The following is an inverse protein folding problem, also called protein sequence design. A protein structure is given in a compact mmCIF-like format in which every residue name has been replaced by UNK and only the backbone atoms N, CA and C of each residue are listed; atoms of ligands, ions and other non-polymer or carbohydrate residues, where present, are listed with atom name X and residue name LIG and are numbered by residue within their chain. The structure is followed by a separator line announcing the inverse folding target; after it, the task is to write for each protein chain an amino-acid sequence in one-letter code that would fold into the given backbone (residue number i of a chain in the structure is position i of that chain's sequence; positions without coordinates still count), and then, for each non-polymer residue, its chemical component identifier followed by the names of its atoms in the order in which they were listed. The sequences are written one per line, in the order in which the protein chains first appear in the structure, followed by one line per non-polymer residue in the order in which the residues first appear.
data_IF_170089674425
#
_entry.id   IF_170089674425
#
_cell.length_a   1.000
_cell.length_b   1.000
_cell.length_c   1.000
_cell.angle_alpha   90.00
_cell.angle_beta   90.00
_cell.angle_gamma   90.00
#
_symmetry.space_group_name_H-M   'P 1'
#
loop_
_entity.id
_entity.type
_entity.pdbx_description
1 polymer ?
#
# COMPACT_ATOMS: atom_id res chain seq x y z
N UNK A 1 8.17 1.49 40.98
CA UNK A 1 7.71 0.27 39.69
C UNK A 1 6.96 1.36 38.88
N UNK A 2 7.41 2.11 37.73
CA UNK A 2 6.51 3.23 37.19
C UNK A 2 5.57 2.43 36.18
N UNK A 3 4.19 3.50 35.97
CA UNK A 3 3.17 3.70 35.86
C UNK A 3 3.39 3.16 34.40
N UNK A 4 4.92 3.27 33.50
CA UNK A 4 4.88 3.33 32.01
C UNK A 4 4.99 1.66 31.57
N UNK A 5 3.35 1.02 31.45
CA UNK A 5 3.46 -0.24 30.49
C UNK A 5 4.80 -0.28 29.75
N UNK A 6 4.75 -1.63 29.69
CA UNK A 6 5.13 -2.13 28.31
C UNK A 6 4.80 -1.90 26.99
N UNK A 7 5.78 -0.51 26.64
CA UNK A 7 5.03 -0.58 25.39
C UNK A 7 5.16 -1.11 23.86
N UNK A 8 6.44 -2.04 24.48
CA UNK A 8 6.08 -3.40 23.29
C UNK A 8 5.17 -4.13 23.38
N UNK A 9 5.08 -4.78 24.09
CA UNK A 9 3.45 -5.79 24.80
C UNK A 9 2.19 -4.80 24.51
N UNK A 10 1.76 -3.75 24.55
CA UNK A 10 0.83 -3.07 24.19
C UNK A 10 0.89 -2.97 22.83
N UNK A 11 2.01 -2.72 22.25
CA UNK A 11 1.93 -2.24 20.88
C UNK A 11 1.58 -4.03 20.01
N UNK A 12 1.98 -4.74 20.60
CA UNK A 12 1.54 -6.00 20.15
C UNK A 12 -0.01 -6.34 20.15
N UNK A 13 -0.24 -6.27 21.39
CA UNK A 13 -1.67 -6.87 22.16
C UNK A 13 -2.47 -5.42 20.73
N UNK A 14 -2.23 -4.34 20.38
CA UNK A 14 -2.82 -3.36 19.64
C UNK A 14 -2.99 -4.23 18.16
N UNK A 15 -1.62 -4.32 17.34
CA UNK A 15 -1.21 -5.18 16.37
C UNK A 15 -2.45 -6.32 15.88
N UNK A 16 -2.51 -6.89 17.10
CA UNK A 16 -3.42 -8.21 16.83
C UNK A 16 -4.74 -8.06 17.25
N UNK A 17 -5.15 -7.19 17.82
CA UNK A 17 -6.35 -6.58 17.47
C UNK A 17 -6.80 -5.55 16.02
N UNK A 18 -5.69 -5.31 15.45
CA UNK A 18 -6.41 -4.54 14.28
C UNK A 18 -6.27 -3.47 14.16
N UNK A 19 -5.26 -2.42 15.50
CA UNK A 19 -5.46 -1.20 15.75
C UNK A 19 -4.21 -0.48 15.28
N UNK A 20 -4.11 -0.73 14.27
CA UNK A 20 -2.35 -0.22 13.92
C UNK A 20 -1.70 1.05 13.86
N UNK A 21 -2.70 1.71 14.21
CA UNK A 21 -1.88 3.26 14.63
C UNK A 21 -1.83 3.27 15.81
N UNK A 22 -2.19 2.66 16.79
CA UNK A 22 -1.92 2.92 18.16
C UNK A 22 -0.82 1.76 18.22
N UNK A 23 -0.59 0.68 17.78
CA UNK A 23 0.28 -0.12 17.35
C UNK A 23 1.25 0.36 17.03
N UNK A 24 1.50 1.00 15.77
CA UNK A 24 2.93 1.53 15.39
C UNK A 24 3.37 2.85 16.59
N UNK A 25 2.59 3.69 16.95
CA UNK A 25 2.71 4.46 18.29
C UNK A 25 3.30 3.64 19.69
N UNK A 26 2.86 2.57 20.21
CA UNK A 26 3.92 2.06 21.02
C UNK A 26 4.86 1.34 20.87
N UNK A 27 4.89 1.02 19.59
CA UNK A 27 6.05 0.28 19.14
C UNK A 27 7.29 0.84 18.80
N UNK A 28 7.06 2.36 18.07
CA UNK A 28 7.88 3.23 18.32
C UNK A 28 8.99 3.32 19.09
N UNK A 29 8.18 3.98 20.41
CA UNK A 29 8.16 4.50 21.79
C UNK A 29 8.76 3.27 22.30
N UNK A 30 8.63 2.01 22.43
CA UNK A 30 9.37 1.04 22.47
C UNK A 30 10.82 0.83 22.15
N UNK A 31 10.62 1.22 21.15
CA UNK A 31 12.21 1.23 20.07
C UNK A 31 12.98 2.21 20.75
N UNK A 32 12.96 3.54 21.10
CA UNK A 32 13.13 4.79 21.52
C UNK A 32 13.36 4.32 22.67
N UNK A 33 12.77 3.91 23.44
CA UNK A 33 13.15 3.37 25.04
C UNK A 33 14.35 2.38 25.02
N UNK A 34 14.20 1.59 23.67
CA UNK A 34 14.62 0.25 23.81
C UNK A 34 15.41 -0.14 22.45
N UNK A 35 16.29 0.68 21.64
CA UNK A 35 16.48 0.69 20.30
C UNK A 35 17.25 -1.11 20.03
N UNK A 36 17.33 -2.15 20.80
CA UNK A 36 18.10 -3.32 20.53
C UNK A 36 16.46 -4.06 20.47
N UNK A 37 15.26 -3.62 20.90
CA UNK A 37 14.18 -4.50 20.95
C UNK A 37 13.82 -4.51 19.65
N UNK A 38 14.38 -6.27 19.73
CA UNK A 38 13.82 -6.53 17.79
C UNK A 38 12.18 -6.95 17.71
N UNK A 39 11.55 -7.17 18.47
CA UNK A 39 10.08 -7.46 18.27
C UNK A 39 9.24 -5.89 18.52
N UNK A 40 9.48 -4.80 18.60
CA UNK A 40 9.35 -4.02 18.34
C UNK A 40 9.62 -3.28 16.41
N UNK A 41 11.40 -3.43 16.49
CA UNK A 41 10.98 -3.15 15.18
C UNK A 41 10.16 -3.86 14.27
N UNK A 42 10.10 -5.42 14.25
CA UNK A 42 9.41 -6.52 13.28
C UNK A 42 8.26 -5.90 13.48
N UNK A 43 7.50 -5.75 14.82
CA UNK A 43 6.02 -4.93 15.08
C UNK A 43 5.89 -3.25 13.92
N UNK A 44 6.21 -3.09 14.09
CA UNK A 44 6.88 -1.31 13.96
C UNK A 44 6.16 -1.23 12.09
N UNK A 45 7.23 -2.62 11.93
CA UNK A 45 6.92 -2.66 10.06
C UNK A 45 6.14 -3.55 9.82
N UNK A 46 5.43 -4.31 10.23
CA UNK A 46 4.19 -4.70 10.42
C UNK A 46 3.10 -3.77 10.24
N UNK A 47 3.15 -3.06 10.99
CA UNK A 47 2.10 -2.17 11.71
C UNK A 47 1.84 -0.84 10.39
N UNK A 48 2.98 -0.31 9.86
CA UNK A 48 3.06 0.51 8.95
C UNK A 48 2.61 -0.14 7.48
N UNK A 49 3.08 -1.57 7.31
CA UNK A 49 2.68 -2.20 6.13
C UNK A 49 1.32 -2.30 6.07
N UNK A 50 0.95 -2.70 7.09
CA UNK A 50 -0.96 -3.16 7.12
C UNK A 50 -1.42 -1.58 6.61
N UNK A 51 -0.88 -0.26 7.07
CA UNK A 51 -1.40 0.71 7.05
C UNK A 51 -1.16 1.37 5.39
N UNK A 52 -0.26 0.36 4.77
CA UNK A 52 0.11 0.93 3.56
C UNK A 52 0.74 2.16 3.34
N UNK A 53 1.61 2.19 4.69
CA UNK A 53 2.65 3.28 4.79
C UNK A 53 4.25 3.13 4.08
N UNK A 54 3.85 2.95 2.75
CA UNK A 54 5.19 2.14 2.25
C UNK A 54 7.02 2.95 2.33
N UNK A 55 6.57 4.54 2.02
CA UNK A 55 7.88 5.46 2.54
C UNK A 55 7.90 5.16 3.90
N UNK A 56 7.33 5.06 4.89
CA UNK A 56 7.79 4.95 6.10
C UNK A 56 8.22 3.95 7.00
N UNK A 57 7.42 2.12 6.20
CA UNK A 57 8.46 1.11 6.08
C UNK A 57 9.28 1.18 5.15
N UNK A 58 9.80 1.79 4.35
CA UNK A 58 10.88 1.96 3.80
C UNK A 58 12.36 2.69 4.32
N UNK A 59 12.12 3.76 5.34
CA UNK A 59 12.77 4.31 6.19
C UNK A 59 13.24 3.48 7.31
N UNK A 60 11.71 2.98 8.22
CA UNK A 60 12.16 2.21 9.38
C UNK A 60 12.89 1.10 9.07
N UNK A 61 12.79 0.03 8.08
CA UNK A 61 13.66 -0.90 7.23
C UNK A 61 14.97 -0.63 7.61
N UNK A 62 15.46 0.65 6.76
CA UNK A 62 17.16 1.10 6.06
C UNK A 62 17.28 1.15 8.06
N UNK A 63 16.27 2.24 8.83
CA UNK A 63 16.69 2.10 10.29
C UNK A 63 17.50 1.16 10.88
N UNK A 64 16.40 -0.14 10.54
CA UNK A 64 16.67 -1.39 11.33
C UNK A 64 17.89 -2.17 10.95
N UNK A 65 18.13 -1.99 9.57
CA UNK A 65 19.27 -2.39 8.96
C UNK A 65 20.67 -2.00 9.12
N UNK A 66 20.79 -0.67 9.80
CA UNK A 66 21.80 0.29 9.86
C UNK A 66 22.27 0.06 11.64
N UNK A 67 21.43 -0.51 12.27
CA UNK A 67 21.23 -0.41 13.92
C UNK A 67 22.35 -2.32 13.84
N UNK A 68 23.99 -2.06 14.09
CA UNK A 68 24.14 -2.79 14.30
C UNK A 68 24.05 -3.96 15.62
N UNK A 69 23.44 -3.42 16.78
CA UNK A 69 23.38 -4.08 18.01
C UNK A 69 22.21 -5.17 17.94
N UNK A 70 21.00 -5.09 16.42
CA UNK A 70 20.20 -5.82 16.06
C UNK A 70 19.86 -7.35 15.92
N UNK A 71 19.69 -8.34 16.53
CA UNK A 71 19.82 -9.83 15.47
C UNK A 71 18.82 -9.79 14.03
N UNK A 72 19.55 -10.55 13.08
CA UNK A 72 19.03 -10.79 12.08
C UNK A 72 17.34 -11.61 12.34
N UNK A 73 16.81 -10.88 11.27
CA UNK A 73 15.16 -11.58 11.37
C UNK A 73 15.10 -11.84 9.84
N UNK A 74 14.74 -13.45 9.27
CA UNK A 74 14.28 -13.65 8.02
C UNK A 74 13.23 -12.83 7.56
N UNK A 75 11.89 -12.54 8.41
CA UNK A 75 10.81 -12.03 8.28
C UNK A 75 10.52 -10.31 7.44
N UNK A 76 11.80 -10.30 7.64
CA UNK A 76 12.29 -8.60 7.14
C UNK A 76 12.45 -9.00 5.58
N UNK A 77 13.19 -9.65 5.26
CA UNK A 77 13.57 -10.27 4.24
C UNK A 77 12.46 -9.87 3.23
N UNK A 78 11.29 -10.23 3.54
CA UNK A 78 9.75 -10.39 2.58
C UNK A 78 9.90 -8.59 2.32
N UNK A 79 9.54 -7.68 3.14
CA UNK A 79 9.47 -6.63 3.60
C UNK A 79 10.37 -5.92 2.30
N UNK A 80 11.96 -6.04 3.27
CA UNK A 80 12.94 -5.48 1.74
C UNK A 80 12.68 -5.67 0.49
N UNK A 81 12.36 -6.96 0.06
CA UNK A 81 12.71 -7.25 -1.44
C UNK A 81 11.11 -6.47 -1.85
N UNK A 82 10.04 -6.62 -1.09
CA UNK A 82 8.71 -5.87 -1.88
C UNK A 82 9.15 -4.49 -1.57
N UNK A 83 9.58 -4.04 -0.79
CA UNK A 83 9.75 -2.02 -1.08
C UNK A 83 10.84 -1.72 -2.30
N UNK A 84 11.86 -2.61 -1.99
CA UNK A 84 13.06 -2.30 -3.22
C UNK A 84 13.29 -3.31 -3.98
N UNK A 85 12.05 -3.68 -4.97
CA UNK A 85 12.06 -4.62 -6.26
C UNK A 85 12.96 -3.85 -6.67
N UNK A 86 12.48 -2.43 -7.41
CA UNK A 86 12.89 -1.80 -8.50
C UNK A 86 14.20 -0.97 -8.10
N UNK A 87 14.87 -1.40 -6.39
CA UNK A 87 16.16 -0.26 -6.15
C UNK A 87 17.18 -1.12 -5.80
N UNK A 88 17.56 -1.68 -6.87
CA UNK A 88 18.79 -2.54 -6.71
C UNK A 88 19.85 -1.97 -5.80
N UNK A 89 20.38 -0.70 -5.64
CA UNK A 89 21.38 0.23 -5.55
C UNK A 89 20.95 -0.61 -3.62
N UNK A 90 19.47 0.16 -2.89
CA UNK A 90 19.31 0.43 -1.63
C UNK A 90 18.66 -1.26 -0.56
N UNK A 91 18.59 -2.13 -1.93
CA UNK A 91 18.12 -4.01 -1.87
C UNK A 91 19.62 -4.34 -1.13
N UNK A 92 20.66 -4.22 -1.95
CA UNK A 92 22.03 -4.55 -1.88
C UNK A 92 22.51 -3.74 -0.86
N UNK A 93 22.28 -2.88 -0.52
CA UNK A 93 23.16 -1.68 0.85
C UNK A 93 21.98 -2.54 2.12
N UNK A 94 21.24 -2.91 2.00
CA UNK A 94 20.30 -3.74 2.96
C UNK A 94 20.96 -5.11 3.26
N UNK A 95 20.62 -5.88 1.87
CA UNK A 95 21.13 -7.24 2.54
C UNK A 95 22.92 -7.23 2.72
N UNK A 96 23.55 -6.27 1.90
CA UNK A 96 25.02 -6.30 2.83
C UNK A 96 24.74 -5.84 4.29
N UNK A 97 23.92 -5.52 4.91
CA UNK A 97 23.88 -4.71 6.34
C UNK A 97 23.40 -5.90 7.28
N UNK A 98 22.46 -6.61 7.06
CA UNK A 98 21.70 -7.65 7.49
C UNK A 98 22.76 -8.70 7.99
N UNK A 99 23.50 -9.50 6.11
CA UNK A 99 24.26 -9.82 6.39
C UNK A 99 25.49 -9.96 7.41
N UNK A 100 25.73 -8.96 7.92
CA UNK A 100 26.85 -8.43 9.11
C UNK A 100 26.18 -8.68 10.99
N UNK A 101 24.74 -8.68 10.71
CA UNK A 101 24.00 -9.17 11.75
C UNK A 101 23.78 -10.07 12.67
N UNK A 102 23.93 -9.95 14.22
CA UNK A 102 24.49 -11.35 14.83
C UNK A 102 23.13 -12.17 14.51
N UNK A 103 23.41 -13.42 14.41
CA UNK A 103 22.41 -14.32 13.99
C UNK A 103 21.76 -14.95 12.57
N UNK A 104 22.77 -14.63 11.83
CA UNK A 104 22.48 -14.76 10.24
C UNK A 104 22.92 -15.99 9.97
N UNK A 105 24.03 -16.77 10.51
CA UNK A 105 23.66 -18.38 10.57
C UNK A 105 23.90 -18.62 9.18
N UNK A 106 23.45 -19.41 8.76
CA UNK A 106 23.32 -20.29 7.92
C UNK A 106 22.53 -19.44 6.60
N UNK A 107 22.05 -18.22 6.58
CA UNK A 107 21.66 -17.25 5.55
C UNK A 107 22.64 -16.45 5.00
N UNK A 108 23.82 -16.40 5.48
CA UNK A 108 25.09 -15.30 5.09
C UNK A 108 25.98 -15.65 3.94
N UNK A 109 25.72 -17.11 3.41
CA UNK A 109 25.96 -17.23 2.08
C UNK A 109 25.00 -16.40 1.02
N UNK A 110 23.95 -16.77 1.32
CA UNK A 110 22.72 -16.93 0.52
C UNK A 110 23.09 -15.32 0.41
N UNK A 111 22.74 -14.37 1.26
CA UNK A 111 22.65 -12.74 1.36
C UNK A 111 23.62 -12.21 1.12
N UNK A 112 25.20 -12.77 1.05
CA UNK A 112 26.01 -12.14 0.41
C UNK A 112 26.52 -12.62 -1.09
N UNK A 113 25.38 -13.71 -1.74
CA UNK A 113 25.29 -13.67 -2.96
C UNK A 113 24.17 -12.79 -3.60
N UNK A 114 23.25 -12.65 -3.09
CA UNK A 114 22.18 -11.53 -3.38
C UNK A 114 22.73 -9.96 -3.50
N UNK A 115 23.40 -9.77 -2.21
CA UNK A 115 24.31 -8.52 -2.38
C UNK A 115 25.11 -8.47 -4.32
N UNK A 116 26.04 -9.22 -4.19
CA UNK A 116 26.85 -9.44 -5.31
C UNK A 116 26.01 -9.12 -6.19
N UNK A 117 24.78 -10.14 -6.67
CA UNK A 117 24.04 -9.98 -7.58
C UNK A 117 23.09 -8.59 -7.79
N UNK A 118 22.86 -7.90 -7.23
CA UNK A 118 22.24 -6.89 -6.59
C UNK A 118 22.80 -5.75 -7.20
N UNK A 119 24.56 -5.60 -6.46
CA UNK A 119 25.53 -4.70 -6.75
C UNK A 119 26.01 -4.89 -8.30
N UNK A 120 25.55 -5.95 -8.82
CA UNK A 120 26.31 -5.74 -10.33
C UNK A 120 24.88 -5.33 -10.82
N UNK A 121 23.81 -5.55 -10.81
CA UNK A 121 22.85 -5.40 -11.74
C UNK A 121 22.93 -3.37 -11.80
N UNK A 122 22.49 -2.57 -10.31
CA UNK A 122 23.41 -1.74 -10.02
C UNK A 122 24.15 -1.27 -11.03
N UNK A 123 25.59 -1.42 -11.22
CA UNK A 123 26.46 -0.89 -11.77
C UNK A 123 26.18 -1.50 -13.28
N UNK A 124 25.68 -2.14 -13.68
CA UNK A 124 25.06 -2.62 -15.60
C UNK A 124 24.24 -1.21 -15.77
N UNK A 125 23.34 -0.60 -14.54
CA UNK A 125 22.78 0.13 -14.82
C UNK A 125 23.03 1.66 -14.99
N UNK A 126 23.72 2.25 -13.90
CA UNK A 126 24.75 3.05 -13.96
C UNK A 126 25.90 3.07 -15.36
N UNK A 127 26.01 2.40 -16.00
CA UNK A 127 26.85 2.42 -17.13
C UNK A 127 25.95 2.44 -17.84
N UNK A 128 24.31 2.45 -17.93
CA UNK A 128 23.44 2.67 -19.10
C UNK A 128 23.05 3.85 -19.03
N UNK A 129 22.78 4.38 -17.79
CA UNK A 129 21.88 5.42 -17.39
C UNK A 129 22.22 6.96 -16.90
N UNK A 130 23.84 6.88 -16.33
CA UNK A 130 24.87 7.70 -15.48
C UNK A 130 23.67 7.20 -13.47
N UNK A 131 24.73 7.48 -12.66
CA UNK A 131 24.30 7.46 -11.76
C UNK A 131 23.37 8.53 -11.30
N UNK A 132 23.65 9.77 -11.56
CA UNK A 132 22.72 11.41 -11.32
C UNK A 132 21.34 10.94 -11.70
N UNK A 133 21.01 10.24 -12.91
CA UNK A 133 19.88 10.16 -13.57
C UNK A 133 19.22 9.06 -12.94
N UNK A 134 19.87 8.14 -12.21
CA UNK A 134 19.03 6.58 -11.46
C UNK A 134 19.00 7.48 -9.56
N UNK A 135 19.48 8.20 -9.63
CA UNK A 135 19.28 9.09 -8.23
C UNK A 135 18.00 9.82 -8.21
N UNK A 136 17.93 10.49 -10.03
CA UNK A 136 16.31 11.48 -9.62
C UNK A 136 15.35 10.88 -9.84
N UNK A 137 15.46 9.36 -10.28
CA UNK A 137 14.63 8.73 -10.27
C UNK A 137 14.21 7.14 -9.16
N UNK A 138 14.67 8.31 -7.98
CA UNK A 138 14.84 7.69 -6.93
C UNK A 138 15.52 6.16 -6.52
N UNK A 139 16.74 5.89 -7.03
CA UNK A 139 17.52 4.92 -6.66
C UNK A 139 18.53 5.76 -5.99
N UNK A 140 17.99 5.88 -4.83
CA UNK A 140 19.01 6.36 -3.75
C UNK A 140 19.86 5.54 -2.42
N UNK A 141 21.06 5.59 -2.21
CA UNK A 141 21.29 4.74 -0.73
C UNK A 141 20.38 4.36 0.50
N UNK A 142 20.61 3.45 0.76
CA UNK A 142 20.09 2.73 2.05
C UNK A 142 20.17 3.90 3.01
N UNK A 143 21.04 5.10 3.30
CA UNK A 143 21.45 5.80 4.29
C UNK A 143 20.16 6.79 4.44
N UNK A 144 20.37 7.15 3.00
CA UNK A 144 19.11 8.20 2.87
C UNK A 144 17.56 8.17 3.14
N UNK A 145 17.14 7.06 2.55
CA UNK A 145 16.06 6.23 3.19
C UNK A 145 15.65 6.82 5.00
N UNK A 146 16.68 5.88 5.51
CA UNK A 146 17.38 5.86 6.94
C UNK A 146 16.99 7.65 7.21
N UNK A 147 17.44 8.69 6.94
CA UNK A 147 17.79 9.70 7.17
C UNK A 147 16.21 10.36 6.99
N UNK A 148 15.20 9.88 6.77
CA UNK A 148 13.89 10.70 6.08
C UNK A 148 13.30 10.99 7.45
N UNK A 149 12.33 11.51 7.58
CA UNK A 149 11.51 11.95 8.81
C UNK A 149 10.35 11.46 8.29
N UNK A 150 9.38 10.47 9.54
CA UNK A 150 8.62 10.05 9.43
C UNK A 150 7.55 10.96 10.20
N UNK A 151 6.36 10.66 10.59
CA UNK A 151 5.42 11.20 11.01
C UNK A 151 5.13 10.88 12.71
N UNK A 152 5.71 9.35 12.86
CA UNK A 152 6.22 8.94 14.14
C UNK A 152 7.32 9.87 14.73
N UNK A 153 8.71 10.09 13.99
CA UNK A 153 9.57 11.34 13.90
C UNK A 153 8.85 12.85 14.63
N UNK A 154 7.93 13.29 13.93
CA UNK A 154 7.25 14.58 14.32
C UNK A 154 6.31 14.49 15.23
N UNK A 155 5.51 13.34 15.68
CA UNK A 155 4.66 13.31 17.07
C UNK A 155 5.91 13.18 18.16
N UNK A 156 6.86 12.73 18.30
CA UNK A 156 7.94 12.46 19.37
C UNK A 156 8.83 13.57 19.58
N UNK A 157 9.14 14.65 18.02
CA UNK A 157 9.81 15.31 18.37
C UNK A 157 8.73 17.14 18.44
N UNK A 158 7.79 16.87 18.34
CA UNK A 158 7.08 17.87 17.96
C UNK A 158 6.30 18.46 19.35
N UNK A 159 7.10 18.37 20.44
CA UNK A 159 7.25 18.82 21.34
C UNK A 159 5.49 18.61 22.41
N UNK A 160 4.77 19.23 22.97
CA UNK A 160 3.62 18.87 23.65
C UNK A 160 2.30 18.31 22.94
N UNK A 161 1.60 17.30 23.40
CA UNK A 161 0.64 16.92 22.71
C UNK A 161 -0.62 17.95 22.08
N UNK A 162 -0.48 19.06 22.81
CA UNK A 162 -1.10 20.34 22.61
C UNK A 162 -0.46 21.32 21.36
N UNK A 163 0.31 20.99 21.24
CA UNK A 163 0.65 21.79 20.03
C UNK A 163 0.84 21.16 18.76
N UNK A 164 0.76 20.01 19.01
CA UNK A 164 0.44 18.72 17.75
C UNK A 164 -0.60 18.67 17.32
N UNK A 165 -1.66 18.77 18.04
CA UNK A 165 -3.26 19.12 18.01
C UNK A 165 -3.83 20.09 17.33
N UNK A 166 -3.08 21.85 18.06
CA UNK A 166 -2.86 23.22 17.36
C UNK A 166 -2.65 22.85 15.65
N UNK A 167 -1.68 22.50 14.75
CA UNK A 167 -1.23 22.34 14.06
C UNK A 167 -2.11 21.33 13.33
N UNK A 168 -2.86 19.89 14.00
CA UNK A 168 -3.86 19.32 13.08
C UNK A 168 -4.91 20.27 12.84
N UNK A 169 -5.38 21.04 13.47
CA UNK A 169 -6.89 21.71 13.66
C UNK A 169 -6.91 22.34 12.54
N UNK A 170 -5.66 23.30 11.86
CA UNK A 170 -5.60 23.82 11.05
C UNK A 170 -5.30 23.05 9.68
N UNK A 171 -4.21 22.22 9.59
CA UNK A 171 -4.27 21.12 8.58
C UNK A 171 -5.36 20.35 7.80
N UNK A 172 -5.65 19.93 8.38
CA UNK A 172 -7.21 19.51 8.60
C UNK A 172 -8.23 20.59 8.13
N UNK A 173 -8.50 21.44 7.94
CA UNK A 173 -9.18 22.66 6.92
C UNK A 173 -8.43 22.97 5.53
N UNK A 174 -7.57 21.94 5.75
CA UNK A 174 -6.27 22.93 4.43
C UNK A 174 -6.71 21.71 3.32
N UNK A 175 -7.38 21.58 2.04
CA UNK A 175 -7.55 20.18 1.30
C UNK A 175 -6.32 19.88 0.66
N UNK A 176 -4.85 20.62 1.08
CA UNK A 176 -3.86 20.13 0.01
C UNK A 176 -3.17 19.42 1.55
N UNK A 177 -3.59 19.48 3.14
CA UNK A 177 -2.88 18.80 3.98
C UNK A 177 -3.56 17.79 4.78
N UNK A 178 -5.00 17.73 4.58
CA UNK A 178 -6.05 17.23 5.38
C UNK A 178 -5.61 15.49 5.42
N UNK A 179 -5.33 15.34 4.25
CA UNK A 179 -5.21 13.41 4.09
C UNK A 179 -4.02 13.64 4.85
N UNK A 180 -2.77 14.31 4.76
CA UNK A 180 -1.26 14.31 5.57
C UNK A 180 -2.34 14.06 7.50
N UNK A 181 -2.81 14.89 7.80
CA UNK A 181 -3.05 15.54 8.94
C UNK A 181 -4.00 14.02 9.35
N UNK A 182 -4.95 13.54 8.55
CA UNK A 182 -5.70 12.18 8.64
C UNK A 182 -4.54 11.33 9.16
N UNK A 183 -3.70 10.95 8.43
CA UNK A 183 -2.10 9.72 8.31
C UNK A 183 -1.67 10.07 9.82
N UNK A 184 -1.53 11.40 10.16
CA UNK A 184 -1.27 11.48 11.54
C UNK A 184 -2.09 11.03 12.74
N UNK A 185 -3.03 11.95 12.35
CA UNK A 185 -3.77 11.32 13.62
C UNK A 185 -4.25 10.08 14.16
N UNK A 186 -4.52 8.91 12.86
CA UNK A 186 -4.18 7.56 13.43
C UNK A 186 -2.97 7.05 13.86
N UNK A 187 -1.99 7.36 14.42
CA UNK A 187 -1.01 7.10 15.09
C UNK A 187 -0.87 7.92 16.57
N UNK A 188 -1.60 8.77 16.42
CA UNK A 188 -1.78 9.94 17.86
C UNK A 188 -3.21 9.06 19.09
N UNK A 189 -2.86 8.27 19.52
CA UNK A 189 -3.95 7.55 20.49
C UNK A 189 -4.43 8.15 21.76
N UNK A 190 -4.98 9.85 21.78
CA UNK A 190 -5.40 10.92 22.38
C UNK A 190 -7.01 10.74 21.96
N UNK A 191 -7.89 10.92 22.77
CA UNK A 191 -9.43 11.29 22.20
C UNK A 191 -9.58 12.58 21.72
N UNK A 192 -8.81 13.54 22.00
CA UNK A 192 -8.74 14.62 20.56
C UNK A 192 -8.79 13.82 19.12
N UNK A 193 -7.56 13.20 18.66
CA UNK A 193 -7.35 12.23 17.40
C UNK A 193 -8.58 11.59 17.24
N UNK A 194 -9.23 11.19 18.04
CA UNK A 194 -10.63 10.56 17.51
C UNK A 194 -11.67 11.56 16.94
N UNK A 195 -12.30 12.34 17.87
CA UNK A 195 -12.93 13.57 17.97
C UNK A 195 -12.88 14.76 16.44
N UNK A 196 -11.46 14.87 15.96
CA UNK A 196 -10.87 15.16 14.71
C UNK A 196 -11.40 14.47 13.83
N UNK A 197 -10.86 13.19 14.11
CA UNK A 197 -11.33 11.77 12.67
C UNK A 197 -12.63 11.97 12.35
N UNK A 198 -13.77 11.78 13.75
CA UNK A 198 -15.04 11.54 13.65
C UNK A 198 -15.82 13.27 12.62
N UNK A 199 -14.89 14.36 12.88
CA UNK A 199 -15.87 15.84 12.56
C UNK A 199 -15.20 15.52 10.73
N UNK A 200 -14.15 15.24 10.43
CA UNK A 200 -13.64 14.82 9.42
C UNK A 200 -14.25 14.02 8.00
N UNK A 201 -14.71 12.76 8.80
CA UNK A 201 -16.11 12.42 8.57
C UNK A 201 -17.16 12.57 8.00
N UNK A 202 -17.66 13.31 8.45
CA UNK A 202 -19.19 14.66 8.31
C UNK A 202 -18.41 15.97 7.69
N UNK A 203 -17.60 15.82 7.07
CA UNK A 203 -17.14 17.60 7.00
C UNK A 203 -17.14 17.37 5.22
N UNK A 204 -18.39 17.84 4.63
CA UNK A 204 -18.92 17.69 3.39
C UNK A 204 -17.97 18.64 2.65
N UNK A 205 -17.38 19.49 3.25
CA UNK A 205 -16.14 21.03 2.31
C UNK A 205 -14.76 19.74 1.86
N UNK A 206 -14.46 18.68 2.52
CA UNK A 206 -13.96 18.02 2.36
C UNK A 206 -13.93 16.99 1.49
N UNK A 207 -12.52 16.41 0.49
CA UNK A 207 -12.72 15.86 -0.46
C UNK A 207 -12.89 13.80 -0.11
N UNK A 208 -14.03 13.54 -0.96
CA UNK A 208 -14.76 11.78 -0.34
C UNK A 208 -13.05 10.82 -0.23
N UNK A 209 -12.44 11.11 -0.60
CA UNK A 209 -11.17 10.46 -0.29
C UNK A 209 -10.32 10.46 0.74
N UNK A 210 -10.26 11.91 1.63
CA UNK A 210 -9.74 11.99 3.09
C UNK A 210 -10.74 11.55 3.54
N UNK A 211 -11.90 11.72 3.84
CA UNK A 211 -13.38 11.61 4.70
C UNK A 211 -13.09 9.78 4.92
N UNK A 212 -13.11 9.05 3.31
CA UNK A 212 -12.83 7.65 3.46
C UNK A 212 -11.75 7.44 4.66
N UNK A 213 -10.42 7.81 4.03
CA UNK A 213 -9.45 7.43 5.14
C UNK A 213 -9.67 8.04 6.16
N UNK A 214 -10.45 8.91 6.64
CA UNK A 214 -10.96 9.16 8.40
C UNK A 214 -11.57 8.28 9.07
N UNK A 215 -12.43 7.08 8.25
CA UNK A 215 -13.03 6.06 8.81
C UNK A 215 -11.94 5.01 8.82
N UNK A 216 -10.79 4.52 7.93
CA UNK A 216 -9.69 4.03 8.31
C UNK A 216 -9.07 4.07 9.17
N UNK A 217 -8.35 5.25 9.24
CA UNK A 217 -7.85 5.99 10.83
C UNK A 217 -8.15 6.06 12.31
N UNK A 218 -9.68 5.77 12.38
CA UNK A 218 -10.47 5.57 13.20
C UNK A 218 -10.79 4.49 13.69
N UNK A 219 -10.18 2.86 12.69
CA UNK A 219 -10.62 1.97 12.82
C UNK A 219 -8.66 1.56 13.44
N UNK A 220 -7.80 2.06 12.45
CA UNK A 220 -6.76 1.52 13.30
C UNK A 220 -5.94 2.54 14.29
N UNK A 221 -6.75 3.88 14.84
CA UNK A 221 -6.87 4.40 16.05
C UNK A 221 -7.48 3.16 17.32
N UNK A 222 -7.98 2.52 17.10
CA UNK A 222 -8.79 1.04 17.52
C UNK A 222 -10.15 1.46 18.23
N UNK A 223 -10.61 2.48 17.10
CA UNK A 223 -12.13 2.76 17.52
C UNK A 223 -13.11 2.28 16.66
N UNK A 224 -13.95 1.72 17.36
CA UNK A 224 -14.94 0.72 17.05
C UNK A 224 -16.63 1.23 17.47
N UNK A 225 -16.89 0.46 17.22
CA UNK A 225 -19.11 0.12 16.64
C UNK A 225 -19.13 1.43 15.48
N UNK A 226 -20.49 2.16 15.89
CA UNK A 226 -20.76 3.26 14.56
C UNK A 226 -20.18 4.75 14.41
N UNK A 227 -19.62 4.72 13.32
CA UNK A 227 -19.15 6.42 12.93
C UNK A 227 -20.36 6.73 11.89
N UNK A 228 -20.40 8.09 12.50
CA UNK A 228 -21.44 9.00 11.03
C UNK A 228 -20.68 9.40 10.16
N UNK A 229 -20.64 9.15 8.47
CA UNK A 229 -20.07 9.68 7.45
C UNK A 229 -21.02 10.57 6.36
N UNK A 230 -20.48 10.92 6.17
CA UNK A 230 -21.24 11.89 4.85
C UNK A 230 -20.44 11.82 3.86
N UNK A 231 -21.25 11.42 2.71
CA UNK A 231 -20.51 11.34 1.22
C UNK A 231 -22.02 11.61 0.24
N UNK A 232 -21.58 12.66 -0.98
CA UNK A 232 -22.81 12.88 -1.85
C UNK A 232 -24.01 13.33 -1.26
N UNK A 233 -23.63 14.47 -0.20
CA UNK A 233 -24.88 15.07 -0.10
C UNK A 233 -25.75 13.75 1.05
N UNK A 234 -25.57 12.86 1.51
CA UNK A 234 -25.85 11.88 2.10
C UNK A 234 -25.31 11.11 3.43
N UNK A 235 -26.52 11.00 4.51
CA UNK A 235 -25.48 11.09 5.85
C UNK A 235 -25.68 9.47 5.93
N UNK A 236 -24.72 8.49 6.15
CA UNK A 236 -24.41 7.19 6.35
C UNK A 236 -24.27 6.82 8.21
N UNK A 237 -24.37 5.55 8.49
CA UNK A 237 -23.89 4.94 9.73
C UNK A 237 -23.01 3.84 9.09
N UNK A 238 -21.65 3.82 9.52
CA UNK A 238 -20.65 2.73 9.28
C UNK A 238 -20.70 2.47 10.59
N UNK A 239 -20.40 0.81 10.84
CA UNK A 239 -19.99 0.15 11.94
C UNK A 239 -18.61 -0.56 11.46
N UNK A 240 -17.71 0.11 12.41
CA UNK A 240 -16.39 -0.35 12.12
C UNK A 240 -15.93 -1.59 12.94
N UNK A 241 -16.64 -2.04 13.26
CA UNK A 241 -16.76 -3.67 13.61
C UNK A 241 -16.50 -4.50 12.32
N UNK A 242 -17.47 -4.50 11.73
CA UNK A 242 -17.90 -4.36 11.01
C UNK A 242 -18.15 -4.50 9.51
N UNK A 243 -17.35 -3.18 9.09
CA UNK A 243 -18.11 -2.14 7.21
C UNK A 243 -18.38 -3.14 6.59
N UNK A 244 -19.62 -2.22 6.03
CA UNK A 244 -20.45 -3.10 4.62
C UNK A 244 -21.01 -1.95 3.88
N UNK A 245 -20.14 -1.54 2.86
CA UNK A 245 -18.92 -2.69 2.05
C UNK A 245 -17.83 -2.98 3.05
N UNK A 246 -17.20 -3.28 2.92
CA UNK A 246 -15.51 -3.49 3.30
C UNK A 246 -14.94 -2.14 3.33
N UNK A 247 -14.58 -1.65 4.64
CA UNK A 247 -13.23 -1.02 4.87
C UNK A 247 -12.07 -1.17 4.45
N UNK A 248 -11.36 -1.23 3.77
CA UNK A 248 -9.65 -1.97 3.64
C UNK A 248 -8.95 -0.83 2.91
N UNK A 249 -7.35 -0.77 2.71
CA UNK A 249 -6.52 -0.15 1.97
C UNK A 249 -6.00 -1.18 0.98
N UNK A 250 -6.35 -2.48 1.32
CA UNK A 250 -6.02 -3.18 -0.26
C UNK A 250 -7.37 -3.40 -1.32
N UNK A 251 -6.95 -3.75 -2.35
CA UNK A 251 -8.42 -4.21 -3.38
C UNK A 251 -8.95 -4.94 -2.21
N UNK A 252 -10.55 -4.14 -2.51
CA UNK A 252 -11.42 -4.78 -2.11
C UNK A 252 -11.65 -6.18 -2.55
N UNK A 253 -12.05 -6.97 -1.23
CA UNK A 253 -11.93 -8.79 -1.53
C UNK A 253 -13.54 -8.99 -2.70
N UNK A 254 -14.59 -8.33 -3.03
CA UNK A 254 -15.13 -8.15 -4.18
C UNK A 254 -14.86 -7.67 -5.77
N UNK A 255 -13.57 -7.59 -5.68
CA UNK A 255 -12.88 -7.18 -6.92
C UNK A 255 -12.37 -8.34 -7.32
N UNK A 256 -12.18 -9.35 -6.77
CA UNK A 256 -11.15 -10.46 -6.36
C UNK A 256 -11.78 -11.55 -7.92
N UNK A 257 -12.84 -12.08 -8.07
CA UNK A 257 -13.77 -12.52 -9.45
C UNK A 257 -12.92 -11.75 -10.92
N UNK A 258 -13.44 -10.60 -10.75
CA UNK A 258 -12.43 -9.34 -11.44
C UNK A 258 -11.52 -9.85 -11.96
N UNK A 259 -10.31 -9.66 -11.10
CA UNK A 259 -9.16 -9.70 -11.23
C UNK A 259 -8.70 -11.04 -11.62
N UNK A 260 -9.23 -11.57 -11.26
CA UNK A 260 -8.76 -13.42 -11.50
C UNK A 260 -9.15 -13.40 -12.76
N UNK A 261 -10.80 -13.01 -13.52
CA UNK A 261 -10.67 -13.08 -15.04
C UNK A 261 -9.96 -12.30 -15.62
N UNK A 262 -9.52 -11.52 -15.33
CA UNK A 262 -8.40 -10.56 -16.04
C UNK A 262 -7.09 -11.17 -16.40
N UNK A 263 -7.04 -12.12 -15.18
CA UNK A 263 -5.33 -12.59 -15.27
C UNK A 263 -6.10 -14.09 -16.14
N UNK A 264 -7.65 -14.45 -16.33
CA UNK A 264 -7.93 -15.84 -17.51
C UNK A 264 -7.46 -15.44 -18.82
N UNK A 265 -7.98 -14.24 -18.99
CA UNK A 265 -7.73 -13.73 -20.20
C UNK A 265 -6.28 -13.22 -20.85
N UNK A 266 -5.35 -13.00 -19.77
CA UNK A 266 -3.58 -12.76 -20.25
C UNK A 266 -3.37 -14.21 -20.18
N UNK A 267 -3.85 -15.36 -19.29
CA UNK A 267 -3.25 -16.72 -19.76
C UNK A 267 -4.03 -17.59 -21.26
N UNK A 268 -4.83 -16.87 -21.96
CA UNK A 268 -5.54 -17.00 -23.15
C UNK A 268 -4.68 -16.35 -24.46
N UNK A 269 -4.22 -15.59 -24.08
CA UNK A 269 -3.29 -14.33 -25.07
C UNK A 269 -1.91 -15.33 -24.79
N UNK A 270 -1.41 -15.07 -23.89
CA UNK A 270 -0.14 -15.83 -23.69
C UNK A 270 -0.36 -17.61 -24.30
N UNK A 271 -1.36 -18.15 -24.78
CA UNK A 271 -1.24 -19.45 -24.95
C UNK A 271 -2.05 -20.54 -24.09
N UNK A 272 -1.35 -20.28 -22.80
CA UNK A 272 -1.98 -21.07 -21.78
C UNK A 272 -3.22 -22.08 -21.25
N UNK A 273 -3.97 -21.16 -21.61
CA UNK A 273 -5.80 -21.33 -21.97
C UNK A 273 -6.42 -21.44 -23.52
N UNK A 274 -7.26 -22.20 -23.56
CA UNK A 274 -7.53 -22.13 -24.85
C UNK A 274 -8.97 -21.69 -25.25
N UNK A 275 -8.61 -20.87 -26.38
CA UNK A 275 -10.25 -19.68 -26.45
C UNK A 275 -11.72 -20.24 -25.88
N UNK A 276 -11.81 -21.87 -25.90
CA UNK A 276 -12.81 -22.52 -25.83
C UNK A 276 -13.42 -22.42 -24.22
N UNK A 277 -12.02 -22.73 -23.52
CA UNK A 277 -11.64 -22.83 -22.24
C UNK A 277 -11.99 -21.36 -21.61
N UNK A 278 -11.59 -20.26 -22.32
CA UNK A 278 -11.83 -18.85 -21.87
C UNK A 278 -13.18 -18.94 -22.10
N UNK A 279 -13.81 -18.97 -23.29
CA UNK A 279 -15.12 -18.55 -23.15
C UNK A 279 -16.04 -19.20 -22.10
N UNK A 280 -16.09 -20.52 -21.76
CA UNK A 280 -16.39 -21.26 -21.41
C UNK A 280 -16.81 -20.95 -19.43
N UNK A 281 -15.16 -19.83 -19.20
CA UNK A 281 -15.50 -19.61 -18.05
C UNK A 281 -15.62 -17.63 -17.61
N UNK A 282 -15.43 -16.93 -18.84
CA UNK A 282 -15.76 -15.88 -19.38
C UNK A 282 -17.39 -15.33 -19.08
N UNK A 283 -18.13 -16.61 -19.46
CA UNK A 283 -19.40 -16.59 -19.68
C UNK A 283 -20.36 -16.33 -18.21
N UNK A 284 -19.50 -17.01 -17.39
CA UNK A 284 -20.07 -16.71 -16.16
C UNK A 284 -19.53 -16.18 -15.01
N UNK A 285 -20.24 -15.86 -13.93
CA UNK A 285 -20.15 -14.79 -12.56
C UNK A 285 -19.47 -15.69 -11.48
N UNK A 286 -18.78 -16.70 -11.92
CA UNK A 286 -18.47 -17.76 -10.53
C UNK A 286 -17.55 -17.07 -9.99
N UNK A 287 -17.08 -17.05 -8.81
CA UNK A 287 -16.37 -16.95 -7.92
C UNK A 287 -14.93 -16.82 -8.05
N UNK A 288 -14.81 -18.40 -8.04
CA UNK A 288 -13.74 -18.91 -8.59
C UNK A 288 -13.34 -19.75 -9.56
N UNK A 289 -12.24 -20.29 -10.29
CA UNK A 289 -12.24 -21.06 -11.13
C UNK A 289 -11.88 -22.59 -10.76
N UNK A 290 -12.05 -23.67 -11.61
CA UNK A 290 -11.37 -24.96 -11.04
C UNK A 290 -10.25 -25.20 -11.21
N UNK A 291 -9.94 -26.10 -10.34
CA UNK A 291 -8.55 -25.93 -10.12
C UNK A 291 -7.41 -26.39 -11.38
N UNK A 292 -8.02 -26.86 -12.67
CA UNK A 292 -7.31 -26.99 -13.33
C UNK A 292 -7.23 -25.79 -14.31
N UNK A 293 -7.98 -24.73 -14.68
CA UNK A 293 -7.59 -23.98 -14.76
C UNK A 293 -7.23 -22.42 -14.19
N UNK A 294 -7.79 -22.65 -13.02
CA UNK A 294 -6.19 -21.99 -11.75
C UNK A 294 -5.08 -22.02 -11.96
N UNK A 295 -4.52 -23.92 -12.29
CA UNK A 295 -3.06 -24.00 -12.31
C UNK A 295 -2.76 -23.49 -13.57
N UNK A 296 -3.57 -22.90 -14.76
CA UNK A 296 -3.34 -23.07 -16.10
C UNK A 296 -3.45 -21.27 -16.42
N UNK A 297 -3.75 -20.65 -15.21
CA UNK A 297 -3.81 -18.83 -14.92
C UNK A 297 -2.33 -18.84 -14.10
N UNK A 298 -2.25 -19.64 -13.30
CA UNK A 298 -1.05 -19.25 -12.61
C UNK A 298 0.58 -19.24 -13.40
N UNK A 299 0.49 -19.58 -14.29
CA UNK A 299 1.35 -19.84 -15.29
C UNK A 299 1.53 -18.29 -15.95
N UNK A 300 0.41 -17.41 -16.23
CA UNK A 300 0.42 -16.56 -16.89
C UNK A 300 1.58 -15.38 -16.07
N UNK A 301 2.03 -14.32 -16.83
CA UNK A 301 2.82 -13.51 -16.52
C UNK A 301 2.30 -12.07 -16.61
N UNK A 302 1.99 -11.40 -15.74
CA UNK A 302 1.88 -10.16 -16.01
C UNK A 302 2.87 -8.99 -15.37
N UNK A 303 3.47 -7.89 -15.93
CA UNK A 303 3.98 -7.10 -15.62
C UNK A 303 3.35 -6.32 -13.93
N UNK A 304 4.09 -6.62 -13.23
CA UNK A 304 3.77 -6.48 -11.28
C UNK A 304 3.15 -4.99 -11.33
N UNK A 305 4.01 -4.09 -12.51
CA UNK A 305 3.62 -2.26 -12.30
C UNK A 305 2.13 -2.00 -12.83
N UNK A 306 1.99 -3.05 -14.10
CA UNK A 306 0.41 -3.42 -15.33
C UNK A 306 -0.85 -3.46 -14.00
N UNK A 307 -0.38 -4.49 -13.12
CA UNK A 307 -1.26 -5.43 -12.26
C UNK A 307 -1.60 -4.12 -11.05
N UNK A 308 -0.47 -3.50 -10.20
CA UNK A 308 -0.54 -2.22 -9.60
C UNK A 308 -1.15 -1.21 -10.10
N UNK A 309 -1.19 -0.78 -11.15
CA UNK A 309 -1.71 0.46 -11.68
C UNK A 309 -3.31 0.16 -11.43
N UNK A 310 -4.22 -1.03 -11.82
CA UNK A 310 -5.63 -1.31 -12.06
C UNK A 310 -5.90 -1.31 -10.23
N UNK A 311 -4.72 -2.43 -9.70
CA UNK A 311 -4.80 -2.36 -8.03
C UNK A 311 -4.86 -0.50 -7.69
N UNK A 312 -4.67 0.52 -7.57
CA UNK A 312 -4.33 1.73 -7.41
C UNK A 312 -5.61 2.39 -7.47
N UNK A 313 -6.24 2.59 -8.98
CA UNK A 313 -7.18 2.88 -9.45
C UNK A 313 -8.40 2.26 -9.01
N UNK A 314 -8.61 0.63 -8.70
CA UNK A 314 -9.95 0.58 -8.08
C UNK A 314 -10.52 0.71 -6.53
N UNK A 315 -9.17 0.78 -5.98
CA UNK A 315 -8.35 1.72 -4.65
C UNK A 315 -8.86 3.21 -4.83
N UNK A 316 -8.25 3.73 -5.77
CA UNK A 316 -8.97 5.39 -5.77
C UNK A 316 -10.19 5.63 -6.10
N UNK A 317 -10.80 4.89 -6.97
CA UNK A 317 -12.38 4.97 -6.89
C UNK A 317 -13.39 4.56 -5.58
N UNK A 318 -12.47 3.54 -5.55
CA UNK A 318 -13.01 3.02 -4.04
C UNK A 318 -13.57 4.11 -2.92
N UNK A 319 -12.44 4.57 -2.89
CA UNK A 319 -11.87 5.56 -1.71
C UNK A 319 -13.03 6.73 -2.03
N UNK A 320 -13.38 7.34 -3.13
CA UNK A 320 -14.13 8.59 -3.23
C UNK A 320 -15.72 8.00 -3.43
N UNK A 321 -15.85 6.55 -3.75
CA UNK A 321 -17.45 6.39 -3.69
C UNK A 321 -18.19 6.02 -2.19
N UNK A 322 -16.99 5.23 -1.98
CA UNK A 322 -17.35 4.74 0.01
C UNK A 322 -18.62 5.51 0.33
N UNK A 323 -19.92 4.75 1.01
CA UNK A 323 -20.15 3.34 1.48
C UNK A 323 -20.78 2.83 -0.12
N UNK A 324 -21.04 3.87 -1.04
CA UNK A 324 -21.89 3.65 -2.30
C UNK A 324 -21.00 3.05 -3.42
N UNK A 325 -20.72 2.00 -2.69
CA UNK A 325 -19.30 1.27 -4.16
C UNK A 325 -20.33 0.19 -4.84
N UNK A 326 -20.22 0.43 -6.36
CA UNK A 326 -21.26 -1.11 -7.07
C UNK A 326 -20.70 -1.95 -6.68
N UNK A 327 -21.94 -2.71 -6.46
CA UNK A 327 -21.52 -4.23 -6.49
C UNK A 327 -21.15 -4.94 -7.94
N UNK A 328 -20.26 -6.19 -7.67
CA UNK A 328 -19.35 -6.71 -8.99
C UNK A 328 -20.36 -7.73 -9.23
N UNK A 329 -21.11 -7.95 -10.75
CA UNK A 329 -21.43 -8.58 -11.55
C UNK A 329 -20.70 -8.13 -12.99
N UNK A 330 -21.10 -8.90 -14.22
CA UNK A 330 -20.36 -9.25 -15.33
C UNK A 330 -18.80 -8.96 -15.04
N UNK A 331 -18.41 -10.23 -14.30
CA UNK A 331 -16.84 -10.50 -13.92
C UNK A 331 -15.98 -10.24 -15.71
N UNK A 332 -16.61 -10.59 -16.51
CA UNK A 332 -15.85 -10.21 -17.79
C UNK A 332 -15.70 -8.37 -18.10
N UNK A 333 -16.73 -7.59 -17.90
CA UNK A 333 -17.15 -6.13 -18.21
C UNK A 333 -15.80 -5.67 -17.33
N UNK A 334 -15.63 -5.95 -16.05
CA UNK A 334 -14.71 -5.33 -15.50
C UNK A 334 -13.38 -6.07 -15.24
N UNK A 335 -13.47 -7.46 -15.89
CA UNK A 335 -11.42 -7.43 -16.58
C UNK A 335 -11.44 -6.90 -17.83
N UNK A 336 -12.33 -6.45 -18.82
CA UNK A 336 -12.09 -6.05 -20.37
C UNK A 336 -11.78 -4.44 -19.33
N UNK A 337 -12.60 -3.80 -18.61
CA UNK A 337 -11.71 -2.48 -18.12
C UNK A 337 -10.59 -2.46 -16.99
N UNK A 338 -10.43 -3.39 -16.90
CA UNK A 338 -8.90 -3.24 -15.74
C UNK A 338 -8.03 -3.56 -17.34
N UNK A 339 -7.83 -4.19 -18.39
CA UNK A 339 -7.18 -4.85 -19.42
C UNK A 339 -7.12 -3.34 -20.06
N UNK A 340 -8.24 -2.41 -20.27
CA UNK A 340 -8.29 -1.49 -20.87
C UNK A 340 -7.25 -0.27 -20.62
N UNK A 341 -7.39 -0.28 -19.02
CA UNK A 341 -6.60 1.08 -18.32
C UNK A 341 -5.45 0.28 -18.28
N UNK A 342 -4.78 -0.79 -18.27
CA UNK A 342 -3.47 -1.36 -18.00
C UNK A 342 -3.19 -1.20 -19.60
N UNK A 343 -3.32 -1.18 -20.67
CA UNK A 343 -3.07 -0.97 -21.82
C UNK A 343 -2.69 0.45 -22.07
N UNK A 344 -3.84 1.37 -21.54
CA UNK A 344 -4.05 2.96 -21.59
C UNK A 344 -2.55 3.55 -20.74
N UNK A 345 -2.43 2.58 -19.90
CA UNK A 345 -1.36 3.27 -19.21
C UNK A 345 0.19 2.90 -20.14
N UNK A 346 -0.19 1.59 -20.29
CA UNK A 346 1.66 0.66 -20.92
C UNK A 346 2.08 1.87 -22.16
N UNK A 347 1.05 1.51 -23.15
CA UNK A 347 0.91 2.68 -24.23
C UNK A 347 1.62 3.71 -24.13
N UNK A 348 0.56 4.84 -22.71
CA UNK A 348 0.88 6.43 -22.52
C UNK A 348 2.38 6.38 -21.97
N UNK A 349 2.89 5.21 -21.48
CA UNK A 349 4.50 5.35 -20.84
C UNK A 349 5.40 5.11 -21.56
N UNK A 350 4.93 4.59 -23.05
CA UNK A 350 5.80 3.90 -24.01
C UNK A 350 6.36 2.68 -23.60
N UNK A 351 5.79 1.85 -22.88
CA UNK A 351 6.11 0.54 -22.50
C UNK A 351 6.21 -0.61 -23.82
N UNK A 352 4.66 -0.03 -24.29
CA UNK A 352 4.29 -0.81 -25.52
C UNK A 352 3.31 -2.21 -24.63
N UNK A 353 2.10 -2.49 -25.79
CA UNK A 353 1.12 -3.16 -24.72
C UNK A 353 1.57 -4.78 -26.00
N UNK A 354 2.09 -5.40 -25.15
CA UNK A 354 2.35 -6.91 -25.57
C UNK A 354 1.73 -8.09 -25.81
N UNK A 355 0.15 -7.81 -25.47
CA UNK A 355 -1.06 -8.56 -25.52
C UNK A 355 -1.59 -8.34 -26.70
N UNK A 356 -3.01 -9.20 -26.98
CA UNK A 356 -4.25 -8.50 -27.91
C UNK A 356 -4.76 -6.86 -27.44
N UNK A 357 -5.84 -7.21 -28.35
CA UNK A 357 -6.40 -6.00 -27.95
C UNK A 357 -7.63 -6.31 -26.78
N UNK A 358 -7.91 -5.24 -25.77
CA UNK A 358 -9.03 -5.88 -24.79
C UNK A 358 -10.59 -5.87 -25.41
N UNK A 359 -11.07 -6.58 -24.60
CA UNK A 359 -12.52 -6.70 -25.34
C UNK A 359 -13.41 -5.26 -25.13
N UNK A 360 -13.87 -4.85 -26.43
CA UNK A 360 -14.76 -3.42 -26.42
C UNK A 360 -15.67 -3.65 -25.70
N UNK A 361 -16.42 -3.76 -24.80
CA UNK A 361 -17.86 -3.94 -24.21
C UNK A 361 -18.39 -2.90 -23.92
N UNK A 362 -19.44 -2.43 -24.22
CA UNK A 362 -19.77 -1.07 -23.72
C UNK A 362 -20.22 -0.73 -21.97
N UNK A 363 -20.26 -2.16 -21.33
CA UNK A 363 -20.56 -2.37 -20.03
C UNK A 363 -19.20 -1.83 -19.57
N UNK A 364 -17.86 -2.34 -20.35
CA UNK A 364 -16.87 -2.33 -20.12
C UNK A 364 -16.08 -1.22 -19.83
N UNK A 365 -16.55 0.13 -20.82
CA UNK A 365 -16.36 1.67 -20.91
C UNK A 365 -16.66 2.39 -19.85
N UNK A 366 -18.04 1.56 -18.88
CA UNK A 366 -18.50 2.55 -18.19
C UNK A 366 -18.20 1.99 -16.70
N UNK A 367 -17.45 0.78 -16.59
CA UNK A 367 -16.84 0.67 -15.52
C UNK A 367 -15.20 1.25 -15.63
N UNK A 368 -14.93 1.23 -16.67
CA UNK A 368 -13.40 1.93 -16.92
C UNK A 368 -13.72 3.34 -16.36
N UNK A 369 -14.79 4.26 -17.02
CA UNK A 369 -15.12 5.65 -16.86
C UNK A 369 -15.35 5.86 -15.20
N UNK A 370 -16.24 4.45 -14.60
CA UNK A 370 -16.31 4.74 -12.58
C UNK A 370 -14.80 4.75 -12.18
N UNK A 371 -14.39 3.72 -12.62
CA UNK A 371 -13.00 3.52 -11.97
C UNK A 371 -11.83 5.23 -12.37
N UNK A 372 -11.61 5.77 -13.29
CA UNK A 372 -11.57 6.84 -14.01
C UNK A 372 -11.69 7.95 -13.01
N UNK A 373 -12.81 8.08 -12.76
CA UNK A 373 -13.83 9.16 -11.95
C UNK A 373 -12.57 9.38 -10.63
N UNK A 374 -12.27 8.10 -9.97
CA UNK A 374 -11.16 8.24 -8.73
C UNK A 374 -10.41 8.85 -9.07
N UNK A 375 -9.68 8.60 -10.18
CA UNK A 375 -7.57 9.36 -10.76
C UNK A 375 -8.48 9.98 -11.84
N UNK A 376 -8.81 11.41 -11.71
CA UNK A 376 -8.90 12.07 -13.21
C UNK A 376 -7.78 12.67 -13.54
N UNK A 377 -7.39 12.72 -12.98
CA UNK A 377 -6.11 13.20 -13.43
C UNK A 377 -4.54 12.12 -14.00
N UNK A 378 -5.11 10.93 -14.14
CA UNK A 378 -4.86 9.97 -14.69
C UNK A 378 -4.20 9.90 -16.08
N UNK A 379 -5.00 10.59 -17.06
CA UNK A 379 -4.37 10.72 -18.82
C UNK A 379 -3.06 12.18 -18.11
N UNK A 380 -3.63 13.26 -17.93
CA UNK A 380 -2.82 14.28 -17.21
C UNK A 380 -1.13 13.48 -17.05
N UNK A 381 -1.72 12.86 -16.35
CA UNK A 381 -0.18 12.06 -15.63
C UNK A 381 0.20 11.42 -16.86
N UNK A 382 -0.22 10.34 -17.58
CA UNK A 382 0.22 9.35 -18.45
C UNK A 382 1.36 10.71 -19.51
N UNK A 383 0.74 11.83 -19.96
CA UNK A 383 1.14 12.72 -20.98
C UNK A 383 2.39 13.50 -20.29
N UNK A 384 2.06 13.96 -19.16
CA UNK A 384 3.75 14.47 -18.47
C UNK A 384 4.72 13.45 -18.50
N UNK A 385 4.74 12.27 -18.47
CA UNK A 385 6.05 11.13 -18.61
C UNK A 385 6.96 11.39 -20.01
N UNK A 386 5.90 12.40 -20.93
CA UNK A 386 6.76 11.86 -22.58
C UNK A 386 7.03 13.89 -22.38
N UNK A 387 7.04 14.67 -21.28
CA UNK A 387 7.39 16.11 -21.71
C UNK A 387 8.19 16.14 -20.75
#
# INVERSE_FOLDING_TARGET
MSQNGDYGAMGRQYLQAESYGVAAFCLYRAILENKENASAWNGLILALTFMRKEYDVQTVLARFALQPQLPYDPDMISFAMMMWQNNPRALGEWMAAVSRMRGTGEHKAMLTGLEADLKKAYGDLVEQHGEETLQEKGMIPLAEYAARRIELDWIHEGGSVDTIYNNAKEWIEDPEQALSCVRLLCMLPDPRSEKLLRRVCRNEELDSKVRTHALLALRWLGIRGNVKFHNFGESFVVNLDNPQPELTVSVPAVFKPALNRMMLWVAKEQGHVTADEYEAAASTDEPEFSDELAEKVKNAELPSLLQEVVHTLIRAAYDKYYPLVPTIRGTRDWAAAFLMLMKDYAVGVGMGWPLGEPEQIEQAVLHRNWLLSGSPDFYETLQSVHA
#
